data_IF_767477085960
#
_entry.id   IF_767477085960
#
_cell.length_a   1.000
_cell.length_b   1.000
_cell.length_c   1.000
_cell.angle_alpha   90.00
_cell.angle_beta   90.00
_cell.angle_gamma   90.00
#
_symmetry.space_group_name_H-M   'P 1'
#
loop_
_entity.id
_entity.type
_entity.pdbx_description
1 polymer ?
#
# COMPACT_ATOMS: atom_id res chain seq x y z
N UNK A 1 -17.73 24.91 -10.75
CA UNK A 1 -16.86 24.51 -11.11
C UNK A 1 -15.67 25.08 -10.30
N UNK A 2 -14.97 25.13 -9.21
CA UNK A 2 -13.82 25.66 -8.03
C UNK A 2 -12.55 24.99 -8.50
N UNK A 3 -11.59 25.34 -9.14
CA UNK A 3 -10.33 24.37 -9.98
C UNK A 3 -9.30 24.96 -9.22
N UNK A 4 -8.53 24.28 -8.72
CA UNK A 4 -7.36 24.78 -8.40
C UNK A 4 -6.35 25.61 -8.95
N UNK A 5 -6.19 26.91 -8.72
CA UNK A 5 -4.82 27.42 -8.80
C UNK A 5 -4.22 27.53 -8.19
N UNK A 6 -3.08 27.62 -9.25
CA UNK A 6 -1.53 27.21 -8.81
C UNK A 6 -0.81 28.74 -9.18
N UNK A 7 -0.22 29.61 -8.33
CA UNK A 7 0.46 30.78 -8.74
C UNK A 7 1.82 30.60 -9.39
N UNK A 8 2.95 29.48 -8.78
CA UNK A 8 4.04 29.45 -9.45
C UNK A 8 3.59 28.78 -11.18
N UNK A 9 4.32 28.86 -11.78
CA UNK A 9 4.17 28.56 -13.11
C UNK A 9 4.94 27.12 -13.05
N UNK A 10 5.76 26.92 -12.46
CA UNK A 10 7.02 25.59 -12.52
C UNK A 10 5.81 24.45 -11.69
N UNK A 11 5.36 24.76 -10.47
CA UNK A 11 4.32 23.61 -10.36
C UNK A 11 3.02 23.63 -10.75
N UNK A 12 2.54 24.61 -11.26
CA UNK A 12 1.86 24.45 -12.57
C UNK A 12 1.88 23.37 -13.30
N UNK A 13 2.71 23.69 -14.08
CA UNK A 13 3.47 22.53 -15.25
C UNK A 13 3.23 21.08 -14.80
N UNK A 14 4.02 21.19 -13.42
CA UNK A 14 4.09 19.63 -12.64
C UNK A 14 2.67 19.27 -12.66
N UNK A 15 1.99 20.34 -12.41
CA UNK A 15 0.34 19.39 -12.04
C UNK A 15 -0.04 18.88 -13.56
N UNK A 16 0.29 19.48 -14.54
CA UNK A 16 -0.02 19.58 -15.83
C UNK A 16 0.63 17.92 -16.43
N UNK A 17 1.36 17.92 -15.94
CA UNK A 17 2.24 16.41 -16.63
C UNK A 17 1.74 15.62 -15.72
N UNK A 18 1.23 16.05 -14.35
CA UNK A 18 0.85 14.74 -13.37
C UNK A 18 -0.37 13.97 -14.14
N UNK A 19 -0.96 15.23 -14.78
CA UNK A 19 -2.88 15.05 -14.53
C UNK A 19 -2.71 14.06 -16.21
N UNK A 20 -1.61 14.58 -17.13
CA UNK A 20 -1.50 13.94 -18.36
C UNK A 20 -1.31 12.47 -18.22
N UNK A 21 0.02 12.05 -17.14
CA UNK A 21 0.24 11.06 -16.86
C UNK A 21 -0.65 9.83 -16.13
N UNK A 22 -1.22 10.34 -15.27
CA UNK A 22 -2.29 9.97 -14.57
C UNK A 22 -3.40 9.58 -15.12
N UNK A 23 -3.58 10.19 -16.38
CA UNK A 23 -4.91 10.18 -17.04
C UNK A 23 -6.50 11.11 -16.49
N UNK A 24 -6.03 11.94 -15.82
CA UNK A 24 -6.89 12.31 -15.15
C UNK A 24 -8.12 13.66 -15.45
N UNK A 25 -9.03 13.59 -15.64
CA UNK A 25 -9.67 14.40 -15.94
C UNK A 25 -9.73 16.28 -15.94
N UNK A 26 -8.88 16.36 -14.61
CA UNK A 26 -8.37 17.68 -14.42
C UNK A 26 -7.15 17.88 -13.50
N UNK A 27 -6.15 19.13 -14.21
CA UNK A 27 -5.06 19.12 -12.41
C UNK A 27 -5.52 19.21 -11.47
N UNK A 28 -6.29 19.57 -11.01
CA UNK A 28 -7.04 19.32 -9.66
C UNK A 28 -7.42 17.93 -9.27
N UNK A 29 -7.79 17.05 -10.24
CA UNK A 29 -8.02 15.90 -9.36
C UNK A 29 -7.00 14.91 -9.77
N UNK A 30 -6.00 15.48 -10.49
CA UNK A 30 -4.50 14.97 -10.40
C UNK A 30 -4.06 14.99 -9.39
N UNK A 31 -3.85 16.09 -8.83
CA UNK A 31 -2.81 16.59 -7.61
C UNK A 31 -3.56 16.40 -6.48
N UNK A 32 -5.11 16.05 -6.25
CA UNK A 32 -5.58 15.75 -5.35
C UNK A 32 -5.17 13.89 -4.54
N UNK A 33 -5.30 13.24 -6.36
CA UNK A 33 -4.85 11.49 -5.99
C UNK A 33 -4.05 11.67 -5.29
N UNK A 34 -2.60 12.36 -6.09
CA UNK A 34 -1.80 12.68 -5.43
C UNK A 34 -0.82 12.75 -3.95
N UNK A 35 -1.50 13.78 -3.74
CA UNK A 35 -1.54 14.43 -2.44
C UNK A 35 -1.97 13.12 -1.17
N UNK A 36 -3.47 12.59 -1.96
CA UNK A 36 -3.79 11.39 -1.33
C UNK A 36 -2.83 10.05 -0.62
N UNK A 37 -2.60 10.01 -2.05
CA UNK A 37 -1.37 8.96 -2.29
C UNK A 37 0.02 9.44 -1.28
N UNK A 38 0.24 10.35 -1.22
CA UNK A 38 1.78 10.10 -0.70
C UNK A 38 1.06 10.30 0.94
N UNK A 39 -0.33 11.28 1.05
CA UNK A 39 -0.24 11.05 2.80
C UNK A 39 -0.67 9.88 3.40
N UNK A 40 -0.85 8.76 2.04
CA UNK A 40 -1.34 7.50 2.44
C UNK A 40 0.48 6.72 3.13
N UNK A 41 0.99 7.11 1.65
CA UNK A 41 2.64 6.45 2.02
C UNK A 41 2.99 7.13 3.63
N UNK A 42 3.15 7.96 3.71
CA UNK A 42 3.24 8.83 4.93
C UNK A 42 2.70 8.02 6.03
N UNK A 43 1.14 7.71 5.84
CA UNK A 43 0.48 7.08 7.02
C UNK A 43 1.05 5.29 6.71
N UNK A 44 0.94 4.76 6.21
CA UNK A 44 1.66 3.04 5.73
C UNK A 44 3.02 2.90 5.94
N UNK A 45 3.66 4.24 6.22
CA UNK A 45 4.50 4.26 6.39
C UNK A 45 5.06 3.33 7.84
N UNK A 46 4.34 2.87 8.39
CA UNK A 46 4.47 1.95 9.35
C UNK A 46 5.72 0.81 9.24
N UNK A 47 6.52 0.71 9.89
CA UNK A 47 7.34 -0.05 9.39
C UNK A 47 7.02 -2.00 8.98
N UNK A 48 7.78 -2.13 8.27
CA UNK A 48 7.52 -3.44 7.90
C UNK A 48 7.09 -4.62 9.10
N UNK A 49 8.15 -4.01 10.17
CA UNK A 49 8.11 -5.17 11.17
C UNK A 49 6.36 -4.82 12.15
N UNK A 50 5.79 -3.86 12.02
CA UNK A 50 4.82 -3.25 12.52
C UNK A 50 3.87 -3.82 11.96
N UNK A 51 3.51 -3.77 10.92
CA UNK A 51 2.60 -4.22 10.05
C UNK A 51 2.44 -6.20 9.90
N UNK A 52 3.47 -6.52 10.16
CA UNK A 52 3.89 -8.36 9.91
C UNK A 52 3.80 -8.09 11.39
N UNK A 53 3.78 -7.79 12.52
CA UNK A 53 3.45 -7.88 13.81
C UNK A 53 1.62 -8.02 14.18
N UNK A 54 1.34 -7.11 13.71
CA UNK A 54 -0.47 -7.71 13.54
C UNK A 54 -0.98 -8.17 12.60
N UNK A 55 -0.13 -8.71 12.01
CA UNK A 55 -0.81 -9.80 10.78
C UNK A 55 -0.48 -11.42 11.72
N UNK A 56 0.77 -11.37 12.12
CA UNK A 56 1.16 -12.42 13.02
C UNK A 56 -0.02 -12.49 14.36
N UNK A 57 -0.23 -11.77 14.66
CA UNK A 57 -1.22 -11.16 15.93
C UNK A 57 -2.28 -11.76 15.93
N UNK A 58 -2.82 -11.54 14.67
CA UNK A 58 -4.43 -11.72 14.51
C UNK A 58 -4.61 -13.44 14.00
N UNK A 59 -3.38 -13.36 13.36
CA UNK A 59 -3.66 -15.37 12.55
C UNK A 59 -3.06 -16.42 14.12
N UNK A 60 -2.50 -15.44 15.01
CA UNK A 60 -2.54 -16.09 16.44
C UNK A 60 -3.55 -16.43 17.21
N UNK A 61 -4.08 -15.19 17.19
CA UNK A 61 -6.14 -15.58 17.66
C UNK A 61 -6.54 -16.66 16.86
N UNK A 62 -7.13 -16.54 15.69
CA UNK A 62 -7.05 -17.28 14.52
C UNK A 62 -6.71 -19.02 15.11
N UNK A 63 -5.41 -19.02 15.35
CA UNK A 63 -5.11 -20.05 15.27
C UNK A 63 -5.15 -21.26 16.60
N UNK A 64 -5.11 -20.48 17.82
CA UNK A 64 -5.20 -20.30 18.83
C UNK A 64 -3.89 -21.09 19.38
N UNK A 65 -3.90 -21.20 21.06
CA UNK A 65 -2.57 -21.72 21.36
C UNK A 65 -1.98 -23.05 21.13
N UNK A 66 -3.04 -23.88 20.55
CA UNK A 66 -2.53 -25.61 20.33
C UNK A 66 -2.15 -25.59 18.77
N UNK A 67 -0.69 -25.15 18.66
CA UNK A 67 -0.26 -25.29 17.10
C UNK A 67 -0.29 -27.01 17.27
N UNK A 68 -0.53 -27.47 16.08
CA UNK A 68 -0.22 -28.84 15.76
C UNK A 68 1.57 -28.42 15.77
N UNK A 69 1.84 -29.52 15.79
CA UNK A 69 3.36 -29.58 15.76
C UNK A 69 3.80 -29.48 14.58
N UNK A 70 4.48 -28.59 13.62
CA UNK A 70 4.61 -28.80 12.27
C UNK A 70 5.70 -29.73 11.84
N UNK A 71 5.35 -30.98 11.51
CA UNK A 71 6.37 -32.48 11.15
C UNK A 71 7.22 -31.55 9.54
N UNK A 72 8.13 -30.89 9.24
CA UNK A 72 8.81 -30.35 8.07
C UNK A 72 9.06 -31.36 7.67
N UNK A 73 9.68 -32.77 7.89
CA UNK A 73 9.76 -33.39 7.15
C UNK A 73 9.20 -34.49 6.43
N UNK A 74 8.31 -34.25 7.03
CA UNK A 74 6.47 -35.05 6.41
C UNK A 74 6.67 -34.27 5.41
N UNK A 75 6.01 -32.75 5.71
CA UNK A 75 5.93 -31.63 4.74
C UNK A 75 5.89 -31.82 3.74
N UNK A 76 7.39 -31.76 3.37
CA UNK A 76 8.66 -32.09 2.12
C UNK A 76 8.94 -32.90 1.48
N UNK A 77 8.47 -34.17 1.86
CA UNK A 77 8.47 -35.04 1.22
C UNK A 77 6.97 -35.53 0.54
N UNK A 78 5.84 -35.37 1.15
CA UNK A 78 4.87 -35.69 0.31
C UNK A 78 4.49 -34.20 -0.72
N UNK A 79 5.95 -33.40 -0.67
CA UNK A 79 5.67 -32.62 -1.71
C UNK A 79 6.87 -32.65 -2.83
N UNK A 80 7.59 -33.48 -2.84
CA UNK A 80 8.32 -34.59 -3.55
C UNK A 80 7.98 -35.91 -4.26
N UNK A 81 6.83 -36.06 -4.08
CA UNK A 81 6.15 -37.49 -4.62
C UNK A 81 5.10 -37.31 -5.26
N UNK A 82 5.39 -35.98 -5.83
CA UNK A 82 4.09 -35.34 -6.74
C UNK A 82 4.64 -35.49 -8.36
#
# INVERSE_FOLDING_TARGET
MTGLFIKDQSVNELAMKLAKISKAPSKTEAVRRAIQNELNRYANEQPLVERVAEIQASMRELIGENKPQHDHKKFMNEGWEL
#
